data_IF_251559360973
#
_entry.id   IF_251559360973
#
_cell.length_a   1.000
_cell.length_b   1.000
_cell.length_c   1.000
_cell.angle_alpha   90.00
_cell.angle_beta   90.00
_cell.angle_gamma   90.00
#
_symmetry.space_group_name_H-M   'P 1'
#
loop_
_entity.id
_entity.type
_entity.pdbx_description
1 polymer ?
#
# COMPACT_ATOMS: atom_id res chain seq x y z
N UNK A 1 6.98 -3.74 -7.90
CA UNK A 1 5.25 -3.85 -7.92
C UNK A 1 5.00 -2.36 -7.50
N UNK A 2 3.50 -2.36 -8.68
CA UNK A 2 2.51 -1.23 -8.46
C UNK A 2 1.96 -1.46 -7.16
N UNK A 3 1.29 0.05 -6.83
CA UNK A 3 0.52 -0.01 -5.84
C UNK A 3 -0.74 -0.61 -5.68
N UNK A 4 -1.49 -0.89 -7.13
CA UNK A 4 -2.78 -1.42 -7.14
C UNK A 4 -2.02 -3.17 -6.82
N UNK A 5 -1.39 -3.81 -7.64
CA UNK A 5 -0.81 -5.22 -7.27
C UNK A 5 -0.97 -5.26 -5.75
N UNK A 6 -0.12 -4.50 -5.04
CA UNK A 6 0.23 -4.23 -3.46
C UNK A 6 -1.51 -4.76 -2.81
N UNK A 7 -2.40 -3.87 -3.32
CA UNK A 7 -3.49 -3.54 -2.79
C UNK A 7 -4.38 -4.73 -3.17
N UNK A 8 -4.60 -5.53 -3.96
CA UNK A 8 -5.21 -6.59 -4.16
C UNK A 8 -4.58 -7.72 -3.35
N UNK A 9 -3.06 -7.46 -2.98
CA UNK A 9 -2.91 -9.12 -2.57
C UNK A 9 -2.83 -8.45 -0.97
N UNK A 10 -3.02 -7.41 -0.59
CA UNK A 10 -3.48 -7.31 0.75
C UNK A 10 -4.70 -7.32 0.80
N UNK A 11 -5.77 -7.14 0.02
CA UNK A 11 -6.81 -7.03 -0.06
C UNK A 11 -7.22 -8.88 -0.09
N UNK A 12 -6.20 -9.63 -0.50
CA UNK A 12 -6.53 -11.27 -0.41
C UNK A 12 -5.74 -11.75 0.84
N UNK A 13 -5.76 -10.85 1.83
CA UNK A 13 -5.20 -11.37 3.28
C UNK A 13 -3.42 -11.62 3.25
N UNK A 14 -2.60 -11.13 1.99
CA UNK A 14 -1.39 -11.00 1.93
C UNK A 14 -0.89 -9.81 2.88
N UNK A 15 0.21 -10.49 3.95
CA UNK A 15 0.53 -9.22 4.59
C UNK A 15 1.49 -9.08 4.94
N UNK A 16 2.95 -10.06 4.29
CA UNK A 16 4.69 -9.91 3.91
C UNK A 16 4.60 -9.37 3.02
N UNK A 17 5.15 -8.24 2.51
CA UNK A 17 5.72 -6.98 1.41
C UNK A 17 7.20 -6.87 1.77
N UNK A 18 8.21 -8.01 2.59
CA UNK A 18 9.03 -7.51 3.17
C UNK A 18 10.39 -7.62 1.82
N UNK A 19 11.05 -7.10 1.80
CA UNK A 19 11.91 -6.92 0.13
C UNK A 19 11.21 -6.53 -0.49
N UNK A 20 10.03 -6.14 -1.14
CA UNK A 20 9.79 -5.97 -2.10
C UNK A 20 10.22 -4.08 -2.93
N UNK A 21 10.31 -4.61 -4.21
CA UNK A 21 10.32 -3.42 -5.09
C UNK A 21 8.71 -2.43 -5.18
N UNK A 22 8.93 -1.13 -4.61
CA UNK A 22 7.89 0.01 -4.52
C UNK A 22 8.41 1.14 -4.89
N UNK A 23 9.27 1.53 -5.51
CA UNK A 23 10.07 2.65 -6.00
C UNK A 23 8.87 3.39 -7.02
N UNK A 24 8.63 4.55 -6.14
CA UNK A 24 8.06 5.46 -7.33
C UNK A 24 6.39 4.57 -6.83
N UNK A 25 5.96 3.45 -6.46
CA UNK A 25 4.74 3.02 -5.99
C UNK A 25 3.67 4.48 -5.72
N UNK A 26 2.36 4.31 -6.42
CA UNK A 26 1.71 5.21 -5.92
C UNK A 26 0.49 4.05 -4.89
N UNK A 27 0.79 4.55 -4.04
CA UNK A 27 0.04 3.85 -2.72
C UNK A 27 -1.33 4.73 -1.89
N UNK A 28 -1.37 6.36 -2.08
CA UNK A 28 -2.03 7.09 -1.70
C UNK A 28 -3.32 6.61 -1.92
N UNK A 29 -4.12 6.95 -0.17
CA UNK A 29 -5.59 7.23 0.17
C UNK A 29 -6.17 8.17 -0.59
N UNK A 30 -5.72 9.43 -1.49
CA UNK A 30 -6.17 10.48 -2.17
C UNK A 30 -7.71 10.02 -2.70
N UNK A 31 -8.68 9.21 -2.33
CA UNK A 31 -9.96 9.33 -3.08
C UNK A 31 -10.64 10.64 -3.61
N UNK A 32 -10.25 11.47 -4.51
CA UNK A 32 -10.87 12.62 -4.71
C UNK A 32 -12.14 12.08 -4.65
N UNK A 33 -12.94 12.55 -3.90
CA UNK A 33 -14.29 12.98 -3.76
C UNK A 33 -15.20 12.72 -5.01
N UNK A 34 -16.00 12.24 -5.03
CA UNK A 34 -17.17 11.94 -6.35
C UNK A 34 -17.65 12.85 -7.38
N UNK A 35 -17.72 11.87 -8.27
CA UNK A 35 -18.33 12.32 -9.48
C UNK A 35 -19.82 10.61 -9.25
N UNK A 36 -20.45 11.33 -8.59
CA UNK A 36 -21.92 10.90 -8.59
C UNK A 36 -22.36 10.66 -9.98
N UNK A 37 -22.11 9.82 -10.67
CA UNK A 37 -22.41 9.16 -12.26
C UNK A 37 -22.88 8.06 -12.29
N UNK A 38 -23.80 7.55 -12.49
CA UNK A 38 -24.04 6.05 -12.55
C UNK A 38 -22.71 4.74 -12.85
N UNK A 39 -23.20 3.66 -12.17
CA UNK A 39 -23.53 2.51 -13.02
C UNK A 39 -23.06 1.24 -11.51
N UNK A 40 -23.81 0.40 -11.60
CA UNK A 40 -24.35 -0.61 -10.50
C UNK A 40 -22.97 -1.65 -10.65
N UNK A 41 -22.02 -1.06 -9.73
CA UNK A 41 -20.55 -1.63 -9.62
C UNK A 41 -20.04 -1.38 -7.95
N UNK A 42 -20.79 -2.90 -7.21
CA UNK A 42 -20.67 -2.87 -5.81
C UNK A 42 -19.07 -2.57 -4.63
N UNK A 43 -18.18 -2.09 -5.95
CA UNK A 43 -17.02 -1.57 -4.91
C UNK A 43 -17.12 0.09 -5.86
N UNK A 44 -17.89 0.90 -4.96
CA UNK A 44 -17.63 2.23 -5.27
C UNK A 44 -16.00 2.78 -4.15
N UNK A 45 -15.20 2.54 -4.33
CA UNK A 45 -13.95 3.77 -4.54
C UNK A 45 -14.18 4.68 -3.33
N UNK A 46 -13.66 3.89 -2.18
CA UNK A 46 -13.72 5.30 -1.26
C UNK A 46 -12.63 4.36 -0.16
N UNK A 47 -11.49 3.45 -0.71
CA UNK A 47 -10.49 2.89 -0.24
C UNK A 47 -9.67 3.66 0.24
N UNK A 48 -9.86 4.29 1.88
CA UNK A 48 -8.28 4.71 2.21
C UNK A 48 -7.65 3.46 2.40
N UNK A 49 -6.05 3.81 2.22
CA UNK A 49 -5.67 3.01 1.79
C UNK A 49 -4.98 2.49 3.43
N UNK A 50 -5.73 1.58 3.62
CA UNK A 50 -5.49 1.10 5.57
C UNK A 50 -4.87 -0.11 4.64
N UNK A 51 -3.21 -0.29 5.38
CA UNK A 51 -2.48 -1.05 5.14
C UNK A 51 -1.88 -1.06 6.47
N UNK A 52 -2.84 -1.38 7.63
CA UNK A 52 -1.87 -1.35 8.95
C UNK A 52 -1.69 -2.69 9.33
N UNK A 53 -0.51 -3.16 9.71
CA UNK A 53 -0.32 -4.29 10.41
C UNK A 53 0.63 -4.79 8.88
N UNK A 54 0.98 -3.95 8.10
CA UNK A 54 1.71 -4.67 6.34
C UNK A 54 2.82 -5.07 7.13
N UNK A 55 3.79 -6.37 6.68
CA UNK A 55 5.13 -5.97 6.75
C UNK A 55 5.73 -5.24 5.55
N UNK A 56 6.50 -4.02 5.69
CA UNK A 56 7.12 -4.02 4.57
C UNK A 56 8.74 -3.58 4.62
N UNK A 57 9.59 -4.51 5.91
CA UNK A 57 10.97 -4.40 6.22
C UNK A 57 11.52 -4.62 5.02
N UNK A 58 12.17 -3.98 4.98
CA UNK A 58 13.53 -3.83 3.79
C UNK A 58 12.88 -3.55 2.39
N UNK A 59 11.15 -3.60 2.40
CA UNK A 59 10.92 -2.87 0.97
C UNK A 59 11.99 -1.69 0.33
N UNK A 60 12.21 -1.12 -0.98
CA UNK A 60 12.30 -0.01 -1.42
C UNK A 60 11.28 0.69 -1.90
N UNK A 61 11.35 1.81 -1.10
CA UNK A 61 9.94 2.60 -0.53
C UNK A 61 10.20 4.19 -1.04
N UNK A 62 11.12 4.33 -2.04
CA UNK A 62 12.27 5.25 -2.36
C UNK A 62 11.56 6.09 -3.93
N UNK A 63 10.63 7.50 -3.45
CA UNK A 63 9.74 8.06 -4.56
C UNK A 63 8.12 7.71 -3.92
N UNK A 64 8.01 6.72 -3.15
CA UNK A 64 7.01 6.11 -3.22
C UNK A 64 5.82 7.54 -2.47
N UNK A 65 4.60 7.55 -3.44
CA UNK A 65 3.21 7.95 -2.86
C UNK A 65 2.51 7.29 -1.62
N UNK A 66 2.41 7.57 -0.62
CA UNK A 66 2.15 6.91 0.72
C UNK A 66 1.13 7.62 1.10
N UNK A 67 0.83 9.11 1.01
CA UNK A 67 -0.02 10.39 1.36
C UNK A 67 -1.48 9.78 1.82
N UNK A 68 -1.77 9.72 2.93
CA UNK A 68 -3.17 9.51 3.20
C UNK A 68 -3.77 8.23 3.25
N UNK A 69 -2.31 6.96 3.55
CA UNK A 69 -2.05 5.89 3.89
C UNK A 69 -2.35 5.41 5.43
N UNK A 70 -3.28 4.92 5.77
CA UNK A 70 -3.13 3.73 7.41
C UNK A 70 -2.18 3.02 7.40
N UNK A 71 -0.99 3.48 8.14
CA UNK A 71 0.32 2.30 8.42
C UNK A 71 0.27 2.15 9.18
N UNK A 72 -0.48 2.25 10.94
CA UNK A 72 -0.26 2.01 11.63
C UNK A 72 -0.28 0.60 12.08
N UNK A 73 1.04 0.35 12.81
CA UNK A 73 1.30 -1.07 13.02
C UNK A 73 2.45 -1.19 12.14
N UNK A 74 2.66 -0.86 10.90
CA UNK A 74 3.44 -1.69 9.59
C UNK A 74 4.67 -1.52 10.35
N UNK A 75 5.29 -2.72 9.83
CA UNK A 75 6.64 -2.90 10.09
C UNK A 75 7.59 -2.33 8.93
N UNK A 76 8.21 -1.47 8.89
CA UNK A 76 8.80 -0.30 7.81
C UNK A 76 10.53 -0.59 8.47
N UNK A 77 10.70 -1.38 9.16
CA UNK A 77 12.20 -1.60 9.26
C UNK A 77 13.03 -1.94 8.20
N UNK A 78 14.18 -1.37 7.91
CA UNK A 78 15.37 -1.60 7.05
C UNK A 78 15.49 -3.05 7.32
N UNK A 79 15.95 -4.18 6.70
CA UNK A 79 16.55 -4.93 6.71
C UNK A 79 17.93 -5.05 6.09
N UNK A 80 18.40 -4.60 8.17
CA UNK A 80 19.78 -4.72 8.07
C UNK A 80 20.41 -6.31 8.63
N UNK A 81 20.61 -6.75 7.29
CA UNK A 81 21.32 -7.93 7.25
C UNK A 81 23.20 -7.80 7.10
N UNK A 82 22.93 -7.07 8.51
CA UNK A 82 24.56 -6.81 8.74
C UNK A 82 24.88 -8.37 8.30
N UNK A 83 25.74 -8.31 7.16
CA UNK A 83 27.21 -9.02 7.14
C UNK A 83 28.45 -8.97 7.84
N UNK A 84 29.12 -9.15 8.57
CA UNK A 84 30.59 -9.00 8.54
C UNK A 84 31.24 -9.35 7.53
#
# INVERSE_FOLDING_TARGET
MNGKELLKRYAAGERDFSGVDLKGANLSGVHRRFDVGAYDEPYRQGITSDLSGINLSGADLSEANLRGVNLASANLSIVSTLFY
#
